data_IF_088105562970
#
_entry.id   IF_088105562970
#
_cell.length_a   1.000
_cell.length_b   1.000
_cell.length_c   1.000
_cell.angle_alpha   90.00
_cell.angle_beta   90.00
_cell.angle_gamma   90.00
#
_symmetry.space_group_name_H-M   'P 1'
#
loop_
_entity.id
_entity.type
_entity.pdbx_description
1 polymer ?
#
# COMPACT_ATOMS: atom_id res chain seq x y z
N UNK A 1 -6.55 -10.51 -24.04
CA UNK A 1 -6.43 -9.58 -25.57
C UNK A 1 -5.33 -9.05 -25.78
N UNK A 2 -5.06 -8.45 -26.65
CA UNK A 2 -3.53 -8.14 -27.06
C UNK A 2 -3.51 -6.50 -26.55
N UNK A 3 -2.30 -6.23 -25.79
CA UNK A 3 -2.46 -4.96 -25.26
C UNK A 3 -2.60 -3.93 -25.87
N UNK A 4 -1.88 -3.76 -27.10
CA UNK A 4 -1.69 -2.79 -27.97
C UNK A 4 -3.84 -2.12 -28.07
N UNK A 5 -4.88 -2.80 -28.07
CA UNK A 5 -5.92 -3.15 -28.58
C UNK A 5 -6.73 -1.78 -27.18
N UNK A 6 -6.54 -2.47 -25.88
CA UNK A 6 -6.51 -1.77 -24.96
C UNK A 6 -5.84 -0.71 -24.55
N UNK A 7 -4.91 -0.63 -25.10
CA UNK A 7 -4.49 0.93 -24.49
C UNK A 7 -4.34 1.89 -25.59
N UNK A 8 -5.06 1.25 -27.20
CA UNK A 8 -5.70 2.26 -27.96
C UNK A 8 -7.05 2.82 -27.20
N UNK A 9 -7.72 1.91 -26.63
CA UNK A 9 -9.14 2.23 -26.18
C UNK A 9 -9.00 3.33 -25.23
N UNK A 10 -7.99 3.16 -24.20
CA UNK A 10 -7.91 3.96 -22.97
C UNK A 10 -7.35 5.53 -23.56
N UNK A 11 -6.00 5.34 -24.40
CA UNK A 11 -5.36 6.48 -24.85
C UNK A 11 -7.02 7.45 -25.65
N UNK A 12 -7.85 6.84 -26.26
CA UNK A 12 -9.09 7.58 -27.38
C UNK A 12 -9.55 8.48 -25.94
N UNK A 13 -10.37 7.61 -24.82
CA UNK A 13 -11.07 8.34 -23.72
C UNK A 13 -10.05 9.53 -23.04
N UNK A 14 -8.88 9.71 -22.93
CA UNK A 14 -8.35 10.37 -21.88
C UNK A 14 -8.16 11.48 -22.40
N UNK A 15 -8.55 13.00 -21.74
CA UNK A 15 -8.41 14.22 -22.06
C UNK A 15 -6.96 14.79 -21.92
N UNK A 16 -6.65 14.24 -21.05
CA UNK A 16 -4.60 15.11 -21.08
C UNK A 16 -3.88 14.17 -22.36
N UNK A 17 -3.23 15.45 -22.80
CA UNK A 17 -2.13 14.52 -24.09
C UNK A 17 -0.92 13.92 -23.34
N UNK A 18 -0.36 13.86 -21.98
CA UNK A 18 0.26 13.47 -21.24
C UNK A 18 1.15 11.94 -21.70
N UNK A 19 2.59 11.94 -22.15
CA UNK A 19 3.28 10.99 -22.35
C UNK A 19 3.28 10.01 -20.92
N UNK A 20 2.21 9.09 -21.22
CA UNK A 20 2.05 8.35 -19.62
C UNK A 20 2.93 7.21 -19.65
N UNK A 21 3.59 6.89 -21.39
CA UNK A 21 4.83 6.01 -20.83
C UNK A 21 6.50 6.48 -20.65
N UNK A 22 6.20 7.57 -20.29
CA UNK A 22 7.74 8.11 -19.77
C UNK A 22 7.32 8.65 -18.13
N UNK A 23 8.61 8.69 -17.85
CA UNK A 23 8.53 9.30 -15.90
C UNK A 23 8.34 10.90 -16.36
N UNK A 24 7.74 11.23 -15.24
CA UNK A 24 6.80 12.87 -14.82
C UNK A 24 6.38 13.53 -14.32
N UNK A 25 6.44 14.29 -13.76
CA UNK A 25 5.25 15.10 -13.35
C UNK A 25 4.32 15.82 -14.83
N UNK A 26 3.08 15.83 -14.48
CA UNK A 26 2.14 16.76 -15.44
C UNK A 26 2.67 18.12 -15.70
N UNK A 27 2.82 18.82 -16.27
CA UNK A 27 2.92 20.30 -16.13
C UNK A 27 1.78 21.03 -15.66
N UNK A 28 2.28 22.27 -14.51
CA UNK A 28 1.36 23.29 -14.20
C UNK A 28 2.07 24.31 -13.74
N UNK A 29 1.69 25.22 -12.98
CA UNK A 29 2.18 26.00 -11.89
C UNK A 29 1.89 25.11 -10.54
N UNK A 30 2.96 24.66 -10.33
CA UNK A 30 3.27 24.25 -8.73
C UNK A 30 2.99 25.29 -8.04
N UNK A 31 3.26 26.39 -7.93
CA UNK A 31 3.40 27.48 -7.14
C UNK A 31 1.93 28.45 -6.66
N UNK A 32 0.47 27.65 -7.59
CA UNK A 32 -0.66 28.34 -8.21
C UNK A 32 -1.34 26.98 -7.28
N UNK A 33 -2.21 27.27 -6.10
CA UNK A 33 -3.14 26.67 -5.72
C UNK A 33 -4.14 25.94 -6.58
N UNK A 34 -4.76 26.88 -7.48
CA UNK A 34 -5.69 26.49 -8.37
C UNK A 34 -5.29 25.68 -9.64
N UNK A 35 -3.85 25.80 -10.12
CA UNK A 35 -3.51 25.06 -11.06
C UNK A 35 -3.16 24.03 -10.85
N UNK A 36 -2.98 23.45 -9.67
CA UNK A 36 -2.45 22.47 -8.53
C UNK A 36 -3.90 21.68 -8.51
N UNK A 37 -5.02 22.01 -7.83
CA UNK A 37 -6.50 21.75 -7.83
C UNK A 37 -7.35 21.12 -9.23
N UNK A 38 -6.46 21.97 -10.32
CA UNK A 38 -6.79 21.93 -11.83
C UNK A 38 -6.51 20.27 -12.41
N UNK A 39 -5.16 20.55 -12.32
CA UNK A 39 -4.37 18.80 -12.68
C UNK A 39 -5.10 17.59 -12.02
N UNK A 40 -5.01 18.21 -10.29
CA UNK A 40 -5.98 17.06 -9.92
C UNK A 40 -7.24 16.29 -10.50
N UNK A 41 -8.32 17.35 -10.61
CA UNK A 41 -9.38 17.08 -11.90
C UNK A 41 -9.52 16.29 -12.43
N UNK A 42 -8.53 17.05 -13.52
CA UNK A 42 -8.01 16.65 -14.50
C UNK A 42 -7.48 15.15 -14.54
N UNK A 43 -6.64 14.91 -13.88
CA UNK A 43 -6.48 13.14 -13.71
C UNK A 43 -7.08 12.53 -13.45
N UNK A 44 -8.09 12.73 -12.11
CA UNK A 44 -8.67 11.64 -11.70
C UNK A 44 -10.03 11.65 -12.95
N UNK A 45 -10.50 12.87 -13.43
CA UNK A 45 -11.03 12.48 -14.54
C UNK A 45 -10.88 11.44 -15.75
N UNK A 46 -9.45 11.61 -16.34
CA UNK A 46 -8.78 10.77 -17.13
C UNK A 46 -8.83 9.17 -16.43
N UNK A 47 -8.29 9.08 -15.32
CA UNK A 47 -8.22 7.60 -14.14
C UNK A 47 -9.77 7.25 -14.82
N UNK A 48 -11.10 7.84 -14.39
CA UNK A 48 -12.40 7.47 -14.16
C UNK A 48 -13.01 7.16 -15.65
N UNK A 49 -12.34 8.06 -16.90
CA UNK A 49 -12.80 7.78 -17.91
C UNK A 49 -11.87 6.59 -18.60
N UNK A 50 -11.02 6.69 -18.27
CA UNK A 50 -10.13 4.94 -18.69
C UNK A 50 -10.51 3.70 -17.96
N UNK A 51 -11.29 3.68 -16.41
CA UNK A 51 -11.62 2.71 -15.67
C UNK A 51 -13.16 2.43 -16.59
N UNK A 52 -13.81 3.80 -17.08
CA UNK A 52 -14.74 3.39 -17.46
C UNK A 52 -14.73 2.61 -19.15
N UNK A 53 -14.12 3.28 -19.66
CA UNK A 53 -13.24 2.63 -20.99
C UNK A 53 -13.32 0.77 -21.05
N UNK A 54 -12.55 0.37 -20.12
CA UNK A 54 -12.68 -0.92 -19.78
C UNK A 54 -13.30 -1.80 -19.01
N UNK A 55 -14.57 -1.13 -18.28
CA UNK A 55 -15.39 -1.68 -17.53
C UNK A 55 -15.85 -2.95 -17.51
N UNK A 56 -16.71 -3.14 -19.47
CA UNK A 56 -16.68 -4.34 -19.95
C UNK A 56 -16.03 -5.10 -20.23
N UNK A 57 -14.66 -4.71 -19.79
CA UNK A 57 -13.53 -5.98 -20.63
C UNK A 57 -13.08 -7.46 -19.26
N UNK A 58 -13.22 -8.28 -19.89
CA UNK A 58 -12.50 -9.37 -19.32
C UNK A 58 -11.24 -9.08 -19.43
N UNK A 59 -10.73 -8.11 -18.11
CA UNK A 59 -8.90 -8.40 -17.49
C UNK A 59 -8.60 -9.76 -17.12
N UNK A 60 -7.07 -9.77 -17.09
CA UNK A 60 -6.29 -10.85 -16.47
C UNK A 60 -4.70 -9.97 -16.08
N UNK A 61 -4.31 -11.14 -15.49
CA UNK A 61 -2.99 -10.54 -15.42
C UNK A 61 -2.68 -9.28 -14.93
N UNK A 62 -1.50 -8.58 -15.92
CA UNK A 62 -0.88 -7.14 -15.31
C UNK A 62 -2.01 -5.88 -15.62
N UNK A 63 -3.22 -6.35 -16.24
CA UNK A 63 -3.74 -5.76 -17.06
C UNK A 63 -4.83 -4.89 -15.80
N UNK A 64 -5.44 -6.16 -15.50
CA UNK A 64 -6.14 -6.14 -14.49
C UNK A 64 -5.75 -5.78 -12.83
N UNK A 65 -4.57 -6.02 -12.59
CA UNK A 65 -3.75 -5.37 -11.53
C UNK A 65 -3.98 -3.77 -11.44
N UNK A 66 -3.22 -3.36 -12.69
CA UNK A 66 -3.23 -1.95 -13.42
C UNK A 66 -4.49 -1.49 -12.87
N UNK A 67 -5.28 -2.25 -13.37
CA UNK A 67 -6.58 -1.29 -13.65
C UNK A 67 -7.19 -1.48 -12.23
N UNK A 68 -6.99 -2.18 -11.18
CA UNK A 68 -7.51 -2.37 -10.18
C UNK A 68 -6.61 -1.18 -9.29
N UNK A 69 -5.09 -1.01 -9.66
CA UNK A 69 -4.13 -0.05 -8.52
C UNK A 69 -4.59 1.18 -9.33
N UNK A 70 -5.00 1.63 -10.42
CA UNK A 70 -5.55 3.29 -10.87
C UNK A 70 -7.15 3.26 -10.45
N UNK A 71 -7.92 2.36 -10.15
CA UNK A 71 -8.88 2.49 -8.97
C UNK A 71 -8.79 2.88 -7.65
N UNK A 72 -7.66 2.33 -7.06
CA UNK A 72 -7.31 2.45 -5.31
C UNK A 72 -6.37 4.00 -6.05
N UNK A 73 -5.71 4.19 -6.37
CA UNK A 73 -4.93 5.54 -6.82
C UNK A 73 -5.48 6.84 -6.88
N UNK A 74 -6.43 6.62 -7.96
CA UNK A 74 -7.55 7.76 -8.08
C UNK A 74 -8.29 8.50 -7.10
N UNK A 75 -9.07 7.26 -6.05
CA UNK A 75 -9.67 7.63 -5.20
C UNK A 75 -9.28 7.56 -3.57
N UNK A 76 -8.38 7.01 -3.36
CA UNK A 76 -7.32 6.73 -2.22
C UNK A 76 -7.39 8.21 -1.15
N UNK A 77 -7.30 8.85 -1.76
CA UNK A 77 -6.68 10.70 -1.26
C UNK A 77 -7.64 11.49 -1.69
N UNK A 78 -8.67 11.40 -2.61
CA UNK A 78 -8.97 12.34 -3.26
C UNK A 78 -10.82 12.11 -2.76
N UNK A 79 -10.93 13.43 -3.07
CA UNK A 79 -12.58 13.80 -2.65
C UNK A 79 -13.26 14.97 -3.70
N UNK A 80 -14.82 14.19 -3.95
CA UNK A 80 -15.17 15.08 -4.68
C UNK A 80 -15.73 16.62 -4.26
N UNK A 81 -15.77 17.78 -4.34
CA UNK A 81 -16.47 18.66 -3.64
C UNK A 81 -17.92 18.75 -4.29
N UNK A 82 -18.59 19.65 -3.40
CA UNK A 82 -20.38 19.79 -3.81
C UNK A 82 -20.50 20.25 -5.34
N UNK A 83 -19.64 21.37 -5.80
CA UNK A 83 -19.07 21.79 -6.63
C UNK A 83 -18.78 20.54 -8.39
N UNK A 84 -18.49 19.32 -7.86
CA UNK A 84 -18.17 18.26 -8.78
C UNK A 84 -16.46 18.37 -9.32
N UNK A 85 -15.78 19.02 -8.16
CA UNK A 85 -14.41 18.90 -8.51
C UNK A 85 -13.69 18.02 -7.53
N UNK A 86 -13.02 17.58 -8.48
CA UNK A 86 -11.63 16.64 -7.31
C UNK A 86 -10.93 17.35 -6.50
N UNK A 87 -10.76 17.39 -5.34
CA UNK A 87 -9.35 17.39 -4.75
C UNK A 87 -9.20 17.05 -3.80
N UNK A 88 -7.63 17.06 -3.60
CA UNK A 88 -6.64 15.98 -2.36
C UNK A 88 -7.81 16.27 -1.02
N UNK A 89 -8.09 14.80 -0.27
CA UNK A 89 -8.84 15.36 0.55
C UNK A 89 -7.84 15.25 1.83
N UNK A 90 -8.38 16.13 2.52
CA UNK A 90 -7.70 16.19 4.24
C UNK A 90 -7.52 15.51 4.95
N UNK A 91 -7.41 14.50 4.46
CA UNK A 91 -7.16 12.97 5.02
C UNK A 91 -5.93 11.79 4.45
N UNK A 92 -5.61 11.03 5.27
CA UNK A 92 -4.52 9.95 4.42
C UNK A 92 -5.52 8.31 4.38
N UNK A 93 -5.68 7.81 3.64
CA UNK A 93 -5.68 6.21 3.42
C UNK A 93 -4.94 5.36 4.68
N UNK A 94 -5.77 5.05 5.55
CA UNK A 94 -5.01 4.07 6.48
C UNK A 94 -4.43 3.11 6.15
N UNK A 95 -4.79 2.64 4.81
CA UNK A 95 -3.92 1.53 3.93
C UNK A 95 -3.23 2.08 2.79
N UNK A 96 -3.20 3.19 2.55
CA UNK A 96 -3.06 4.11 1.27
C UNK A 96 -1.80 3.63 1.01
N UNK A 97 -1.73 3.30 -0.35
CA UNK A 97 -0.94 2.74 -1.72
C UNK A 97 0.25 3.63 -1.39
N UNK A 98 1.19 3.56 -1.56
CA UNK A 98 2.04 4.68 -1.24
C UNK A 98 3.25 4.84 -2.71
N UNK A 99 3.38 3.33 -3.35
CA UNK A 99 4.36 3.12 -4.73
C UNK A 99 3.34 2.33 -5.62
N UNK A 100 3.03 2.56 -6.78
CA UNK A 100 2.46 1.76 -7.76
C UNK A 100 3.69 0.23 -8.42
N UNK A 101 4.73 0.82 -7.95
CA UNK A 101 5.46 -0.52 -8.14
C UNK A 101 6.10 -1.48 -6.94
N UNK A 102 5.85 -1.33 -5.78
CA UNK A 102 5.74 -2.11 -5.09
C UNK A 102 4.44 -1.53 -3.98
N UNK A 103 3.50 -1.98 -4.61
CA UNK A 103 2.31 -2.29 -3.71
C UNK A 103 1.77 -2.94 -2.73
N UNK A 104 2.70 -3.31 -2.04
CA UNK A 104 2.62 -3.94 -0.51
C UNK A 104 3.63 -3.06 0.32
N UNK A 105 4.47 -1.67 -0.23
CA UNK A 105 5.06 -0.65 0.53
C UNK A 105 4.21 -0.23 1.28
N UNK A 106 4.14 0.35 2.92
CA UNK A 106 3.07 1.39 3.51
C UNK A 106 4.12 2.36 4.50
N UNK A 107 3.41 3.46 4.55
CA UNK A 107 4.03 4.07 5.20
C UNK A 107 3.70 3.79 6.84
N UNK A 108 4.99 3.93 7.21
CA UNK A 108 4.94 3.68 9.06
C UNK A 108 5.65 4.89 9.81
N UNK A 109 5.51 4.59 11.13
CA UNK A 109 6.16 5.32 12.09
C UNK A 109 7.76 4.17 13.25
N UNK A 110 8.32 4.59 13.05
CA UNK A 110 9.55 4.51 13.80
C UNK A 110 9.67 5.03 15.44
N UNK A 111 9.03 6.62 15.32
CA UNK A 111 9.11 6.86 16.16
C UNK A 111 7.89 8.10 15.68
N UNK A 112 7.56 9.06 16.52
CA UNK A 112 6.98 10.55 16.44
C UNK A 112 7.92 11.22 15.46
N UNK A 113 8.78 11.45 15.71
CA UNK A 113 10.18 12.17 14.65
C UNK A 113 10.57 11.20 13.77
N UNK A 114 10.22 10.11 13.44
CA UNK A 114 10.73 8.84 12.54
C UNK A 114 10.31 8.07 11.94
N UNK A 115 9.36 8.80 10.87
CA UNK A 115 8.61 7.95 9.72
C UNK A 115 9.59 7.70 8.61
N UNK A 116 8.96 6.19 8.14
CA UNK A 116 9.40 5.56 7.27
C UNK A 116 8.45 5.29 5.92
N UNK A 117 8.94 4.64 4.77
CA UNK A 117 8.09 4.54 3.88
C UNK A 117 8.38 2.65 3.21
N UNK A 118 7.95 2.08 3.22
CA UNK A 118 8.60 0.94 2.59
C UNK A 118 8.01 -0.55 3.53
N UNK A 119 9.39 -1.53 4.28
CA UNK A 119 8.44 -2.79 4.78
C UNK A 119 9.45 -2.25 6.29
N UNK A 120 9.08 -3.24 7.57
CA UNK A 120 9.87 -3.36 8.95
C UNK A 120 10.13 -5.06 8.93
N UNK A 121 11.30 -5.55 9.11
CA UNK A 121 11.62 -6.66 9.66
C UNK A 121 11.57 -7.00 11.04
N UNK A 122 11.53 -8.05 11.40
CA UNK A 122 10.80 -8.50 12.99
C UNK A 122 11.75 -9.77 12.80
N UNK A 123 12.49 -10.31 13.70
CA UNK A 123 13.53 -10.83 13.94
C UNK A 123 13.08 -12.02 15.76
N UNK A 124 12.91 -13.00 15.34
CA UNK A 124 13.54 -14.12 16.46
C UNK A 124 14.66 -14.50 16.69
N UNK A 125 15.38 -14.74 17.86
CA UNK A 125 17.05 -15.05 18.20
C UNK A 125 17.03 -15.97 19.02
N UNK A 126 17.66 -16.92 18.98
CA UNK A 126 18.00 -17.71 19.84
C UNK A 126 19.14 -16.90 20.73
N UNK A 127 19.20 -16.35 22.08
CA UNK A 127 20.34 -15.62 22.84
C UNK A 127 21.55 -16.69 23.08
N UNK A 128 21.28 -17.93 23.18
CA UNK A 128 22.62 -18.70 23.31
C UNK A 128 23.37 -18.93 22.24
N UNK A 129 23.01 -18.89 21.26
CA UNK A 129 23.54 -19.06 20.62
C UNK A 129 23.45 -18.03 19.58
N UNK A 130 23.14 -16.93 19.26
CA UNK A 130 23.32 -15.66 18.79
C UNK A 130 23.23 -16.17 17.20
N UNK A 131 22.25 -17.11 17.03
CA UNK A 131 21.55 -17.27 15.75
C UNK A 131 20.26 -16.53 15.53
N UNK A 132 20.20 -16.21 14.09
CA UNK A 132 18.36 -15.74 14.07
C UNK A 132 17.46 -16.74 13.83
N UNK A 133 16.76 -17.08 14.14
CA UNK A 133 15.44 -18.48 14.00
C UNK A 133 14.39 -18.37 12.86
N UNK A 134 13.98 -17.21 13.02
CA UNK A 134 13.15 -16.34 11.96
C UNK A 134 13.01 -14.75 11.61
N UNK A 135 12.58 -14.38 10.54
CA UNK A 135 12.43 -13.58 9.75
C UNK A 135 11.33 -13.22 9.29
N UNK A 136 10.85 -12.04 9.80
CA UNK A 136 9.36 -11.71 9.17
C UNK A 136 9.54 -10.45 8.68
N UNK A 137 8.55 -10.33 7.42
CA UNK A 137 8.53 -8.35 6.59
C UNK A 137 7.26 -8.35 6.68
N UNK A 138 7.48 -7.07 7.19
CA UNK A 138 5.50 -6.61 7.14
C UNK A 138 5.62 -5.38 6.68
N UNK A 139 4.72 -4.88 5.96
CA UNK A 139 4.17 -3.62 5.66
C UNK A 139 4.60 -2.56 6.99
N UNK A 140 4.99 -1.33 6.87
CA UNK A 140 5.80 -0.23 7.90
C UNK A 140 4.40 -0.02 8.52
N UNK A 141 3.05 0.05 8.28
CA UNK A 141 2.02 0.08 9.09
C UNK A 141 1.41 -0.71 9.64
N UNK A 142 1.73 -2.24 9.45
CA UNK A 142 1.55 -3.48 10.51
C UNK A 142 1.76 -2.97 11.56
N UNK A 143 1.06 -3.63 12.91
CA UNK A 143 1.04 -3.64 14.42
C UNK A 143 2.38 -4.44 14.56
N UNK A 144 3.26 -4.51 15.53
CA UNK A 144 4.18 -5.20 15.64
C UNK A 144 4.04 -6.63 16.68
N UNK A 145 2.87 -6.72 16.94
CA UNK A 145 2.33 -8.22 17.41
C UNK A 145 1.36 -8.89 16.48
N UNK A 146 1.66 -8.74 15.79
CA UNK A 146 0.94 -9.20 13.93
C UNK A 146 1.76 -10.63 13.43
N UNK A 147 3.39 -10.13 13.46
CA UNK A 147 4.06 -11.33 13.12
C UNK A 147 4.57 -12.35 14.49
N UNK A 148 4.38 -12.48 15.44
CA UNK A 148 4.23 -12.92 16.58
C UNK A 148 4.60 -14.62 16.53
N UNK A 149 3.41 -15.18 16.05
CA UNK A 149 3.48 -16.77 15.84
C UNK A 149 3.90 -17.03 14.63
N UNK A 150 4.13 -16.53 13.83
CA UNK A 150 5.13 -16.68 12.78
C UNK A 150 6.70 -16.54 13.11
N UNK A 151 7.11 -15.62 13.95
CA UNK A 151 8.49 -15.50 14.40
C UNK A 151 8.95 -17.03 15.45
N UNK A 152 7.57 -17.61 15.58
CA UNK A 152 7.57 -18.35 16.71
C UNK A 152 7.44 -20.14 16.02
N UNK A 153 7.59 -20.19 14.95
CA UNK A 153 7.13 -21.19 13.98
C UNK A 153 7.95 -22.47 14.48
N UNK A 154 9.19 -22.03 14.08
CA UNK A 154 10.29 -23.23 14.53
C UNK A 154 9.89 -23.77 15.70
N UNK A 155 9.18 -23.67 16.81
CA UNK A 155 8.83 -23.84 18.12
C UNK A 155 7.83 -24.22 18.32
N UNK A 156 6.38 -23.97 17.55
CA UNK A 156 5.22 -24.90 17.57
C UNK A 156 5.17 -25.62 17.86
N UNK A 157 6.12 -26.93 17.11
CA UNK A 157 5.57 -28.41 17.36
C UNK A 157 6.56 -28.92 18.65
N UNK A 158 7.46 -27.72 19.17
CA UNK A 158 8.20 -28.57 20.42
C UNK A 158 7.52 -28.67 21.53
N UNK A 159 7.81 -29.88 22.23
CA UNK A 159 7.38 -30.39 24.00
C UNK A 159 7.06 -29.52 24.80
N UNK A 160 8.62 -28.40 25.03
CA UNK A 160 8.84 -27.87 26.01
C UNK A 160 9.44 -26.00 25.05
N UNK A 161 7.75 -25.28 25.05
CA UNK A 161 7.87 -24.24 24.76
C UNK A 161 9.07 -23.22 25.10
N UNK A 162 9.93 -22.28 24.53
CA UNK A 162 10.66 -21.36 25.01
C UNK A 162 10.11 -20.18 25.84
N UNK A 163 10.51 -19.62 26.71
CA UNK A 163 10.14 -18.02 27.02
C UNK A 163 10.93 -17.58 25.96
N UNK A 164 9.75 -16.75 25.89
CA UNK A 164 9.94 -15.57 24.77
C UNK A 164 9.99 -14.05 25.53
N UNK A 165 11.35 -13.28 25.22
CA UNK A 165 10.76 -12.07 25.68
C UNK A 165 11.14 -10.91 24.24
N UNK A 166 10.19 -9.98 24.21
CA UNK A 166 10.14 -8.90 23.12
C UNK A 166 9.64 -7.56 23.63
N UNK A 167 9.40 -6.66 23.11
CA UNK A 167 9.32 -5.26 23.19
C UNK A 167 7.91 -5.07 23.70
N UNK A 168 7.47 -4.06 24.34
CA UNK A 168 5.94 -4.27 24.97
C UNK A 168 5.28 -4.44 23.11
N UNK A 169 5.40 -3.93 22.49
CA UNK A 169 4.77 -3.82 21.07
C UNK A 169 4.13 -5.13 20.69
N UNK A 170 5.13 -6.31 20.92
CA UNK A 170 4.70 -7.47 21.04
C UNK A 170 3.39 -8.30 21.53
N UNK A 171 3.45 -7.77 22.71
CA UNK A 171 2.92 -7.91 24.05
C UNK A 171 1.48 -7.55 23.76
N UNK A 172 0.72 -7.73 23.22
CA UNK A 172 -1.12 -7.31 23.08
C UNK A 172 -1.74 -8.27 23.92
N UNK A 173 -2.60 -7.78 24.53
CA UNK A 173 -3.25 -8.87 25.51
C UNK A 173 -3.89 -9.99 24.36
N UNK A 174 -4.20 -9.78 23.43
CA UNK A 174 -4.44 -10.85 22.36
C UNK A 174 -3.35 -11.87 21.74
N UNK A 175 -2.39 -11.33 21.62
CA UNK A 175 -1.09 -12.19 21.89
C UNK A 175 -1.11 -13.09 22.54
N UNK A 176 -0.64 -12.82 23.80
CA UNK A 176 -0.86 -13.04 25.14
C UNK A 176 -1.61 -14.30 25.50
N UNK A 177 -2.58 -14.13 25.59
CA UNK A 177 -3.77 -15.07 25.06
C UNK A 177 -3.50 -16.30 24.20
N UNK A 178 -3.30 -15.99 23.05
CA UNK A 178 -2.59 -16.86 21.62
C UNK A 178 -1.37 -17.73 22.56
N UNK A 179 -0.45 -17.04 22.71
CA UNK A 179 0.87 -17.80 23.45
C UNK A 179 0.33 -18.46 24.41
N UNK A 180 -0.53 -18.06 25.69
CA UNK A 180 -1.01 -18.99 26.74
C UNK A 180 -1.86 -20.36 26.02
N UNK A 181 -2.61 -20.13 25.50
CA UNK A 181 -3.10 -21.07 24.70
C UNK A 181 -2.35 -22.06 24.02
N UNK A 182 -1.56 -22.11 23.42
CA UNK A 182 0.11 -22.42 22.64
C UNK A 182 0.40 -23.47 23.62
N UNK A 183 0.94 -23.26 25.29
CA UNK A 183 1.58 -23.27 26.16
C UNK A 183 2.88 -22.97 25.84
#
# INVERSE_FOLDING_TARGET
RDAPELAAKVRDVLARDDDYSGPGKPSCDWDDPAARAAVVDDLVRDCLAALGAIHDEELCGPAKDAAELLALVAGQDVEEGEDGVFRIARRVAPDRVISTVDTEARHGHKSYARKFDGFKAHLSVDPDSELIDEVVVTPANTHDSTPVEDLLATHADDEEKPSVMGDCAYGTAETLERLDEAG
#
